data_IF_648107558098
#
_entry.id   IF_648107558098
#
_cell.length_a   1.000
_cell.length_b   1.000
_cell.length_c   1.000
_cell.angle_alpha   90.00
_cell.angle_beta   90.00
_cell.angle_gamma   90.00
#
_symmetry.space_group_name_H-M   'P 1'
#
loop_
_entity.id
_entity.type
_entity.pdbx_description
1 polymer ?
#
# COMPACT_ATOMS: atom_id res chain seq x y z
N UNK A 1 -9.93 31.28 -10.41
CA UNK A 1 -9.76 32.03 -9.62
C UNK A 1 -10.56 30.79 -8.44
N UNK A 2 -11.98 31.08 -8.67
CA UNK A 2 -13.03 30.38 -7.76
C UNK A 2 -13.14 28.47 -8.13
N UNK A 3 -13.01 27.90 -8.86
CA UNK A 3 -12.93 26.86 -9.52
C UNK A 3 -11.27 25.77 -9.16
N UNK A 4 -10.10 27.04 -8.81
CA UNK A 4 -9.46 26.06 -8.77
C UNK A 4 -9.00 25.67 -7.01
N UNK A 5 -9.81 26.44 -6.30
CA UNK A 5 -10.62 26.69 -5.26
C UNK A 5 -11.37 24.98 -4.57
N UNK A 6 -11.90 25.23 -5.81
CA UNK A 6 -12.89 24.06 -5.16
C UNK A 6 -12.58 22.62 -5.94
N UNK A 7 -11.25 22.64 -6.89
CA UNK A 7 -10.59 21.46 -7.52
C UNK A 7 -9.50 20.75 -6.11
N UNK A 8 -9.07 22.03 -5.47
CA UNK A 8 -8.22 21.71 -4.73
C UNK A 8 -8.65 21.22 -3.24
N UNK A 9 -10.05 21.61 -2.98
CA UNK A 9 -10.75 20.67 -2.12
C UNK A 9 -11.04 19.59 -2.07
N UNK A 10 -11.76 19.13 -3.86
CA UNK A 10 -12.02 17.52 -4.14
C UNK A 10 -10.87 17.22 -3.73
N UNK A 11 -9.35 17.24 -4.32
CA UNK A 11 -8.42 16.65 -3.96
C UNK A 11 -8.13 16.21 -2.73
N UNK A 12 -8.15 17.15 -1.90
CA UNK A 12 -8.54 16.80 -0.13
C UNK A 12 -8.71 16.08 0.29
N UNK A 13 -9.65 16.22 -0.22
CA UNK A 13 -10.76 14.60 0.23
C UNK A 13 -10.60 13.35 -0.57
N UNK A 14 -10.32 13.58 -1.68
CA UNK A 14 -10.06 12.15 -2.56
C UNK A 14 -8.07 11.66 -1.73
N UNK A 15 -7.70 12.98 -1.05
CA UNK A 15 -6.11 12.56 -0.52
C UNK A 15 -6.58 11.52 0.81
N UNK A 16 -7.61 12.38 1.24
CA UNK A 16 -8.09 11.87 3.00
C UNK A 16 -8.60 10.61 2.80
N UNK A 17 -9.16 10.35 1.84
CA UNK A 17 -10.80 8.86 1.93
C UNK A 17 -9.74 7.67 1.65
N UNK A 18 -8.36 8.02 0.68
CA UNK A 18 -7.43 7.18 0.12
C UNK A 18 -6.42 6.48 1.55
N UNK A 19 -5.91 7.82 2.29
CA UNK A 19 -5.06 7.55 3.50
C UNK A 19 -6.14 6.87 4.41
N UNK A 20 -7.23 6.51 4.83
CA UNK A 20 -8.16 6.60 5.52
C UNK A 20 -8.35 4.70 5.35
N UNK A 21 -8.65 4.38 4.32
CA UNK A 21 -8.58 3.54 3.10
C UNK A 21 -7.16 2.30 3.86
N UNK A 22 -6.51 3.24 3.13
CA UNK A 22 -4.66 1.87 3.61
C UNK A 22 -4.58 1.63 4.75
N UNK A 23 -4.54 3.32 5.43
CA UNK A 23 -4.34 2.76 7.45
C UNK A 23 -5.15 1.66 7.75
N UNK A 24 -6.75 1.54 7.37
CA UNK A 24 -7.40 -0.03 7.39
C UNK A 24 -6.40 -1.34 7.21
N UNK A 25 -6.14 -1.11 6.27
CA UNK A 25 -5.63 -2.53 5.77
C UNK A 25 -4.07 -2.56 5.69
N UNK A 26 -3.31 -1.49 6.50
CA UNK A 26 -2.29 -1.64 7.11
C UNK A 26 -2.19 -2.25 8.60
N UNK A 27 -3.52 -2.09 9.11
CA UNK A 27 -3.80 -2.16 10.88
C UNK A 27 -3.89 -4.09 10.67
N UNK A 28 -4.26 -4.69 8.83
CA UNK A 28 -4.33 -5.81 9.05
C UNK A 28 -3.00 -7.00 8.64
N UNK A 29 -2.94 -7.75 9.85
CA UNK A 29 -1.74 -8.74 9.41
C UNK A 29 -1.58 -9.02 7.85
N UNK A 30 -0.07 -9.19 7.32
CA UNK A 30 0.05 -9.37 6.07
C UNK A 30 -0.74 -10.91 5.73
N UNK A 31 -1.44 -11.16 4.50
CA UNK A 31 -1.59 -12.37 4.40
C UNK A 31 -0.66 -13.70 4.30
N UNK A 32 -0.91 -14.51 4.81
CA UNK A 32 0.39 -15.24 4.54
C UNK A 32 0.37 -16.15 3.81
N UNK A 33 -0.36 -15.78 2.49
CA UNK A 33 0.08 -16.27 0.93
C UNK A 33 1.44 -15.47 0.52
N UNK A 34 1.32 -13.77 0.96
CA UNK A 34 2.54 -12.83 1.15
C UNK A 34 3.63 -13.44 1.82
N UNK A 35 3.84 -13.94 2.67
CA UNK A 35 4.62 -14.57 3.65
C UNK A 35 5.69 -15.31 3.12
N UNK A 36 4.40 -16.57 2.32
CA UNK A 36 4.57 -17.73 2.13
C UNK A 36 5.63 -17.14 0.62
N UNK A 37 5.36 -16.61 0.08
CA UNK A 37 6.04 -15.74 -1.34
C UNK A 37 7.25 -15.60 -0.78
N UNK A 38 6.94 -14.39 -0.05
CA UNK A 38 8.46 -13.91 0.95
C UNK A 38 9.83 -15.05 1.14
N UNK A 39 9.35 -16.20 2.02
CA UNK A 39 10.02 -17.21 2.37
C UNK A 39 10.62 -17.90 0.56
N UNK A 40 9.93 -17.83 -0.04
CA UNK A 40 10.13 -18.73 -1.76
C UNK A 40 10.93 -17.77 -1.73
N UNK A 41 10.92 -16.67 -2.17
CA UNK A 41 12.10 -15.44 -2.69
C UNK A 41 13.32 -15.56 -1.88
N UNK A 42 13.07 -15.13 -0.55
CA UNK A 42 14.62 -15.97 0.27
C UNK A 42 15.07 -16.81 0.16
N UNK A 43 14.34 -18.25 -0.04
CA UNK A 43 15.24 -19.20 -0.19
C UNK A 43 15.94 -19.35 -2.01
N UNK A 44 14.89 -19.16 -2.58
CA UNK A 44 15.98 -18.60 -4.10
C UNK A 44 16.73 -17.69 -4.11
N UNK A 45 16.90 -16.98 -3.76
CA UNK A 45 18.28 -15.88 -3.24
C UNK A 45 19.66 -16.26 -2.52
N UNK A 46 18.83 -17.22 -1.72
CA UNK A 46 19.98 -17.55 -0.84
C UNK A 46 20.93 -19.36 -1.36
N UNK A 47 20.44 -19.28 -2.65
CA UNK A 47 20.26 -20.81 -3.68
C UNK A 47 20.92 -20.77 -4.64
N UNK A 48 20.98 -19.27 -4.93
CA UNK A 48 21.72 -18.56 -6.25
C UNK A 48 23.65 -18.76 -5.75
N UNK A 49 23.86 -18.76 -4.93
CA UNK A 49 25.56 -18.37 -4.52
C UNK A 49 26.28 -19.58 -3.93
N UNK A 50 25.64 -20.62 -4.77
CA UNK A 50 26.55 -22.16 -4.38
C UNK A 50 27.47 -22.13 -5.83
#
# INVERSE_FOLDING_TARGET
MAHDSENEHVKRQIDENLKRVYQQTVEEDLPDRFKTLLEQLKKQGSGDSA
#
